data_IF_009494759051
#
_entry.id   IF_009494759051
#
_cell.length_a   1.000
_cell.length_b   1.000
_cell.length_c   1.000
_cell.angle_alpha   90.00
_cell.angle_beta   90.00
_cell.angle_gamma   90.00
#
_symmetry.space_group_name_H-M   'P 1'
#
loop_
_entity.id
_entity.type
_entity.pdbx_description
1 polymer ?
#
# COMPACT_ATOMS: atom_id res chain seq x y z
N UNK A 1 1.53 5.72 3.86
CA UNK A 1 0.90 4.34 4.18
C UNK A 1 0.08 4.88 5.13
N UNK A 2 -0.30 5.44 5.46
CA UNK A 2 -1.54 5.86 6.06
C UNK A 2 -2.64 6.51 5.75
N UNK A 3 -2.18 7.37 4.61
CA UNK A 3 -3.00 8.15 3.36
C UNK A 3 -4.71 7.46 3.56
N UNK A 4 -5.31 8.15 4.59
CA UNK A 4 -6.80 8.15 4.20
C UNK A 4 -7.15 9.22 2.93
N UNK A 5 -8.30 8.73 2.52
CA UNK A 5 -8.96 10.03 1.79
C UNK A 5 -8.79 11.53 1.98
N UNK A 6 -8.22 12.40 1.39
CA UNK A 6 -8.35 13.63 1.51
C UNK A 6 -9.71 14.35 0.75
N UNK A 7 -10.40 15.01 1.52
CA UNK A 7 -11.44 15.71 1.11
C UNK A 7 -11.14 17.17 1.36
N UNK A 8 -10.09 17.71 1.24
CA UNK A 8 -9.91 19.04 1.41
C UNK A 8 -10.03 20.03 -0.06
N UNK A 9 -10.68 21.57 0.36
CA UNK A 9 -10.73 22.40 -0.88
C UNK A 9 -9.61 22.11 -1.92
N UNK A 10 -8.70 21.53 -1.87
CA UNK A 10 -7.74 21.67 -2.97
C UNK A 10 -7.81 20.13 -3.42
N UNK A 11 -7.85 18.86 -3.17
CA UNK A 11 -8.14 17.59 -3.48
C UNK A 11 -9.84 17.71 -3.68
N UNK A 12 -11.02 18.75 -3.50
CA UNK A 12 -12.06 18.85 -4.19
C UNK A 12 -12.22 19.42 -5.50
N UNK A 13 -11.14 20.31 -5.71
CA UNK A 13 -10.99 20.74 -6.83
C UNK A 13 -10.23 20.65 -7.85
N UNK A 14 -9.04 19.64 -7.27
CA UNK A 14 -8.49 18.60 -8.54
C UNK A 14 -9.31 17.49 -8.69
N UNK A 15 -10.33 16.81 -8.11
CA UNK A 15 -11.35 15.88 -8.61
C UNK A 15 -12.24 16.27 -9.35
N UNK A 16 -12.84 17.66 -9.31
CA UNK A 16 -13.03 18.45 -10.26
C UNK A 16 -12.69 18.45 -11.75
N UNK A 17 -11.73 18.93 -11.64
CA UNK A 17 -11.08 19.03 -12.91
C UNK A 17 -10.55 17.57 -13.49
N UNK A 18 -9.98 16.84 -12.92
CA UNK A 18 -9.84 15.14 -13.51
C UNK A 18 -11.22 14.88 -13.93
N UNK A 19 -12.46 14.77 -12.92
CA UNK A 19 -13.61 14.54 -13.95
C UNK A 19 -13.79 15.35 -15.10
N UNK A 20 -13.94 17.05 -15.00
CA UNK A 20 -14.12 17.35 -16.30
C UNK A 20 -13.01 16.80 -17.61
N UNK A 21 -11.94 16.33 -17.58
CA UNK A 21 -10.96 15.81 -18.25
C UNK A 21 -11.12 14.85 -19.35
N UNK A 22 -11.96 13.71 -18.11
CA UNK A 22 -12.46 12.25 -18.38
C UNK A 22 -13.58 12.63 -19.32
N UNK A 23 -14.71 13.41 -18.25
CA UNK A 23 -15.87 13.68 -19.13
C UNK A 23 -15.99 14.18 -19.84
N UNK A 24 -15.77 15.62 -20.33
CA UNK A 24 -15.43 16.58 -21.15
C UNK A 24 -16.62 17.14 -21.07
N UNK A 25 -17.79 16.96 -20.66
CA UNK A 25 -18.94 17.75 -20.67
C UNK A 25 -19.61 17.40 -19.01
N UNK A 26 -20.38 18.21 -18.48
CA UNK A 26 -21.44 17.35 -17.60
C UNK A 26 -22.38 16.71 -17.82
N UNK A 27 -23.24 17.17 -19.12
CA UNK A 27 -23.79 16.17 -19.79
C UNK A 27 -23.81 14.06 -20.41
N UNK A 28 -22.67 14.13 -20.34
CA UNK A 28 -21.57 13.49 -20.84
C UNK A 28 -21.25 12.11 -19.31
N UNK A 29 -20.77 13.71 -18.18
CA UNK A 29 -20.91 12.76 -17.19
C UNK A 29 -22.14 12.05 -16.50
N UNK A 30 -23.32 13.11 -16.37
CA UNK A 30 -24.53 12.93 -16.16
C UNK A 30 -25.07 11.14 -16.45
N UNK A 31 -25.15 10.93 -17.93
CA UNK A 31 -25.58 10.02 -18.67
C UNK A 31 -24.58 8.45 -17.95
N UNK A 32 -23.11 8.93 -17.97
CA UNK A 32 -22.53 7.93 -17.60
C UNK A 32 -22.87 7.24 -16.24
N UNK A 33 -22.94 7.87 -15.16
CA UNK A 33 -23.21 8.23 -13.68
C UNK A 33 -24.77 7.97 -13.88
N UNK A 34 -25.47 8.04 -14.94
CA UNK A 34 -27.26 7.78 -14.66
C UNK A 34 -27.70 8.36 -13.41
N UNK A 35 -27.13 9.16 -13.26
CA UNK A 35 -27.59 10.70 -12.33
C UNK A 35 -29.14 11.29 -12.56
N UNK A 36 -30.03 10.97 -13.22
CA UNK A 36 -31.45 10.74 -13.50
C UNK A 36 -32.09 10.44 -11.85
N UNK A 37 -31.35 8.86 -11.67
CA UNK A 37 -31.90 8.17 -10.97
C UNK A 37 -32.06 9.15 -9.02
N UNK A 38 -32.98 8.92 -8.45
CA UNK A 38 -33.00 9.44 -7.43
C UNK A 38 -32.66 11.10 -8.02
N UNK A 39 -32.97 11.68 -9.45
CA UNK A 39 -32.67 12.76 -9.49
C UNK A 39 -31.60 13.72 -8.43
N UNK A 40 -30.26 13.12 -8.78
CA UNK A 40 -28.83 13.42 -8.72
C UNK A 40 -28.17 14.17 -9.69
N UNK A 41 -28.74 14.35 -10.67
CA UNK A 41 -28.29 14.75 -11.83
C UNK A 41 -27.55 16.56 -11.44
N UNK A 42 -26.06 16.66 -11.92
CA UNK A 42 -25.72 17.73 -11.66
C UNK A 42 -25.99 18.71 -13.18
N UNK A 43 -25.89 20.09 -12.54
CA UNK A 43 -25.77 20.93 -13.35
C UNK A 43 -24.83 21.93 -14.04
N UNK A 44 -23.43 21.48 -13.47
CA UNK A 44 -21.98 22.00 -13.24
C UNK A 44 -21.12 20.80 -12.79
N UNK A 45 -19.67 20.63 -13.17
CA UNK A 45 -18.80 20.04 -12.09
C UNK A 45 -18.73 20.73 -10.71
N UNK A 46 -19.09 22.19 -10.69
CA UNK A 46 -18.87 22.63 -9.11
C UNK A 46 -19.79 22.46 -8.86
N UNK A 47 -20.78 21.79 -8.50
CA UNK A 47 -21.81 20.67 -7.52
C UNK A 47 -20.95 19.61 -7.16
N UNK A 48 -19.64 19.05 -7.56
CA UNK A 48 -19.37 17.79 -7.41
C UNK A 48 -18.74 17.68 -5.96
N UNK A 49 -19.09 16.96 -5.26
CA UNK A 49 -18.15 16.56 -4.12
C UNK A 49 -17.75 15.41 -4.11
N UNK A 50 -16.66 15.23 -3.14
CA UNK A 50 -15.87 13.48 -2.97
C UNK A 50 -16.69 12.82 -2.56
N UNK A 51 -16.92 11.51 -2.48
CA UNK A 51 -18.38 10.71 -1.45
C UNK A 51 -16.98 10.65 -0.08
N UNK A 52 -18.24 11.50 0.90
CA UNK A 52 -17.95 11.74 2.27
C UNK A 52 -18.35 11.17 3.34
N UNK A 53 -18.59 11.01 5.18
CA UNK A 53 -19.58 10.48 5.37
C UNK A 53 -20.57 11.28 5.68
N UNK A 54 -20.37 12.79 5.56
CA UNK A 54 -21.34 13.69 5.31
C UNK A 54 -22.09 14.28 3.68
N UNK A 55 -21.28 13.56 2.40
CA UNK A 55 -21.68 13.54 1.18
C UNK A 55 -22.68 12.63 0.56
N UNK A 56 -22.41 12.80 -0.70
CA UNK A 56 -22.89 11.41 -1.36
C UNK A 56 -22.34 10.24 -1.34
N UNK A 57 -23.19 9.29 -0.94
CA UNK A 57 -22.38 7.47 -0.89
C UNK A 57 -23.31 6.99 -1.67
N UNK A 58 -24.53 7.47 -2.18
CA UNK A 58 -25.46 6.15 -2.74
C UNK A 58 -24.62 6.13 -4.24
N UNK A 59 -24.46 7.35 -5.04
CA UNK A 59 -24.01 7.07 -6.57
C UNK A 59 -22.43 6.59 -6.64
N UNK A 60 -23.01 5.32 -6.76
CA UNK A 60 -21.81 4.00 -7.24
C UNK A 60 -20.85 4.53 -8.06
N UNK A 61 -21.23 5.54 -9.33
CA UNK A 61 -19.94 5.61 -9.96
C UNK A 61 -19.27 6.93 -9.38
N UNK A 62 -19.97 8.10 -8.55
CA UNK A 62 -19.15 8.44 -8.20
C UNK A 62 -17.92 8.10 -7.07
N UNK A 63 -18.52 7.16 -6.23
CA UNK A 63 -17.19 5.99 -5.63
C UNK A 63 -16.29 5.65 -6.23
N UNK A 64 -16.30 4.97 -7.28
CA UNK A 64 -15.70 4.63 -8.08
C UNK A 64 -14.71 5.67 -8.81
N UNK A 65 -15.30 6.87 -9.20
CA UNK A 65 -14.57 7.43 -9.93
C UNK A 65 -13.67 8.38 -8.62
N UNK A 66 -13.87 8.38 -7.36
CA UNK A 66 -12.87 8.97 -6.47
C UNK A 66 -12.25 8.06 -6.16
N UNK A 67 -12.14 6.80 -6.01
CA UNK A 67 -11.31 5.73 -5.92
C UNK A 67 -10.27 5.85 -7.24
N UNK A 68 -10.14 5.59 -8.12
CA UNK A 68 -9.81 6.43 -9.61
C UNK A 68 -9.09 7.33 -9.40
N UNK A 69 -10.05 8.62 -9.00
CA UNK A 69 -9.03 9.96 -8.58
C UNK A 69 -7.98 9.55 -8.00
N UNK A 70 -8.21 9.23 -6.36
CA UNK A 70 -7.07 8.72 -6.00
C UNK A 70 -5.97 7.77 -6.22
N UNK A 71 -6.10 7.08 -6.35
CA UNK A 71 -4.76 6.09 -7.10
C UNK A 71 -4.22 7.21 -8.38
N UNK A 72 -4.84 7.81 -9.42
CA UNK A 72 -4.23 9.05 -9.76
C UNK A 72 -3.10 9.91 -9.39
N UNK A 73 -3.70 10.45 -8.19
CA UNK A 73 -3.39 11.14 -7.51
C UNK A 73 -1.90 10.58 -6.92
N UNK A 74 -2.16 9.88 -6.72
CA UNK A 74 -0.96 8.98 -5.85
C UNK A 74 0.32 8.23 -6.91
N UNK A 75 -0.46 7.71 -8.03
CA UNK A 75 0.76 7.61 -9.17
C UNK A 75 1.30 8.98 -9.23
N UNK A 76 0.57 9.87 -9.52
CA UNK A 76 1.49 11.28 -9.80
C UNK A 76 2.64 11.92 -9.17
N UNK A 77 2.14 11.93 -7.94
CA UNK A 77 2.72 12.07 -6.66
C UNK A 77 4.21 11.37 -6.66
N UNK A 78 4.10 9.72 -7.07
CA UNK A 78 4.83 8.91 -7.34
C UNK A 78 5.88 9.01 -8.98
N UNK A 79 5.60 9.77 -9.44
CA UNK A 79 6.07 10.09 -10.68
C UNK A 79 6.98 11.20 -10.56
N UNK A 80 6.48 12.34 -9.83
CA UNK A 80 6.76 14.08 -9.18
C UNK A 80 8.65 13.19 -8.79
N UNK A 81 8.12 12.84 -7.66
CA UNK A 81 9.34 11.85 -6.61
C UNK A 81 10.63 11.47 -7.74
N UNK A 82 9.92 10.25 -8.55
CA UNK A 82 10.81 9.83 -9.75
C UNK A 82 11.85 11.02 -10.66
N UNK A 83 10.78 11.52 -11.35
CA UNK A 83 11.22 12.77 -12.09
C UNK A 83 12.58 13.93 -11.13
N UNK A 84 12.01 14.18 -9.96
CA UNK A 84 13.16 14.75 -9.70
C UNK A 84 14.38 13.92 -8.89
N UNK A 85 13.96 12.79 -8.49
CA UNK A 85 15.48 11.94 -8.69
C UNK A 85 16.12 11.90 -10.12
N UNK A 86 15.08 11.84 -11.12
CA UNK A 86 15.93 11.50 -12.44
C UNK A 86 16.89 12.58 -13.05
N UNK A 87 16.04 13.95 -12.61
CA UNK A 87 16.68 14.85 -12.79
C UNK A 87 18.46 15.38 -11.98
N UNK A 88 18.08 14.83 -10.91
CA UNK A 88 19.24 15.00 -9.58
C UNK A 88 20.67 14.01 -10.06
N UNK A 89 20.01 13.47 -11.22
CA UNK A 89 21.05 12.47 -12.18
C UNK A 89 21.17 11.17 -11.94
N UNK A 90 20.66 10.67 -10.66
CA UNK A 90 20.16 8.89 -10.25
C UNK A 90 19.51 8.20 -11.65
N UNK A 91 19.93 7.13 -11.94
CA UNK A 91 19.81 6.08 -12.94
C UNK A 91 19.42 4.86 -12.07
N UNK A 92 19.54 5.05 -10.40
CA UNK A 92 19.36 3.54 -10.19
C UNK A 92 17.61 2.99 -10.18
N UNK A 93 17.54 1.94 -10.09
CA UNK A 93 16.05 1.43 -9.94
C UNK A 93 14.93 2.62 -8.79
N UNK A 94 14.03 2.48 -9.43
CA UNK A 94 12.68 3.15 -8.66
C UNK A 94 12.31 2.16 -7.66
N UNK A 95 11.47 1.91 -6.52
CA UNK A 95 10.35 1.43 -5.71
C UNK A 95 9.89 2.47 -4.52
N UNK A 96 8.59 1.28 -4.27
CA UNK A 96 7.66 2.19 -3.12
C UNK A 96 6.82 0.88 -2.79
N UNK A 97 6.97 1.35 -1.17
CA UNK A 97 6.45 -0.11 -0.04
C UNK A 97 4.89 0.02 -0.90
N UNK A 98 4.70 -0.74 -1.18
CA UNK A 98 3.26 -1.16 -1.50
C UNK A 98 2.26 -1.88 -0.14
N UNK A 99 1.12 -1.62 -0.08
CA UNK A 99 1.03 -2.50 1.43
C UNK A 99 0.02 -3.66 1.03
N UNK A 100 -0.12 -4.56 2.28
CA UNK A 100 -0.87 -5.67 1.86
C UNK A 100 -2.59 -5.58 0.48
N UNK A 101 -3.37 -5.89 0.72
CA UNK A 101 -4.79 -5.98 0.17
C UNK A 101 -5.19 -4.68 -0.03
N UNK A 102 -4.63 -3.29 -0.32
CA UNK A 102 -5.05 -2.14 0.34
C UNK A 102 -6.20 -1.84 -1.10
N UNK A 103 -7.50 -1.59 -0.71
CA UNK A 103 -8.57 -1.59 -1.71
C UNK A 103 -8.88 0.06 -1.83
N UNK A 104 -8.01 0.70 -1.01
CA UNK A 104 -7.86 2.42 -1.69
C UNK A 104 -7.19 2.50 -2.94
N UNK A 105 -6.43 1.72 -3.89
CA UNK A 105 -5.41 1.99 -4.75
C UNK A 105 -5.51 0.81 -5.97
N UNK A 106 -5.62 0.88 -6.66
CA UNK A 106 -5.23 0.21 -7.96
C UNK A 106 -3.64 0.02 -7.85
N UNK A 107 -2.89 -0.75 -7.92
CA UNK A 107 -1.84 -1.59 -7.53
C UNK A 107 -1.31 -1.53 -9.15
N UNK A 108 -1.82 -1.99 -10.30
CA UNK A 108 -1.52 -2.13 -11.09
C UNK A 108 -1.07 -0.61 -12.19
N UNK A 109 -1.98 0.35 -11.29
CA UNK A 109 -1.64 1.51 -12.47
C UNK A 109 -0.70 2.03 -11.41
N UNK A 110 0.01 1.97 -10.25
CA UNK A 110 0.42 2.74 -9.21
C UNK A 110 2.42 1.81 -9.80
N UNK A 111 2.14 0.51 -9.85
CA UNK A 111 3.25 -0.28 -10.61
C UNK A 111 3.85 0.22 -12.10
N UNK A 112 2.97 0.90 -12.66
CA UNK A 112 3.44 1.34 -13.75
C UNK A 112 4.54 2.75 -13.62
N UNK A 113 4.21 3.18 -12.42
CA UNK A 113 5.71 4.30 -12.36
C UNK A 113 6.92 3.71 -11.21
N UNK A 114 6.70 2.79 -10.84
CA UNK A 114 7.82 2.08 -10.28
C UNK A 114 8.98 1.38 -11.29
N UNK A 115 10.27 0.94 -11.04
CA UNK A 115 10.60 -0.18 -11.53
C UNK A 115 10.58 -1.57 -11.03
N UNK A 116 10.36 -1.40 -9.88
CA UNK A 116 10.91 -2.66 -8.81
C UNK A 116 9.55 -2.94 -8.10
N UNK A 117 8.59 -3.37 -8.44
CA UNK A 117 7.68 -3.66 -6.76
C UNK A 117 8.08 -3.97 -5.95
N UNK A 118 7.86 -3.73 -4.87
CA UNK A 118 7.93 -4.22 -3.18
C UNK A 118 6.56 -3.62 -2.62
N UNK A 119 6.85 -4.91 -1.24
CA UNK A 119 5.90 -4.65 -0.10
C UNK A 119 6.08 -5.05 0.80
N UNK A 120 5.41 -4.17 1.54
CA UNK A 120 5.57 -4.59 3.17
C UNK A 120 4.79 -5.79 3.95
N UNK A 121 4.99 -6.95 4.99
CA UNK A 121 4.46 -7.97 5.40
C UNK A 121 4.60 -7.97 6.52
N UNK A 122 3.55 -7.86 7.43
CA UNK A 122 3.77 -8.49 8.75
C UNK A 122 2.78 -9.56 9.35
N UNK A 123 3.56 -10.70 9.16
CA UNK A 123 1.79 -11.84 9.17
C UNK A 123 2.08 -12.25 10.37
N UNK A 124 1.08 -12.66 11.10
CA UNK A 124 0.90 -12.56 12.33
C UNK A 124 0.30 -14.44 12.60
N UNK A 125 1.84 -14.97 12.85
CA UNK A 125 2.05 -16.50 13.17
C UNK A 125 1.55 -16.59 14.50
N UNK A 126 1.01 -16.44 15.02
CA UNK A 126 0.67 -16.89 16.45
C UNK A 126 -0.95 -16.87 16.74
N UNK A 127 -1.87 -16.72 15.88
CA UNK A 127 -2.86 -16.82 15.55
C UNK A 127 -3.29 -18.82 15.06
N UNK A 128 -4.24 -18.85 15.90
CA UNK A 128 -4.79 -20.57 15.83
C UNK A 128 -4.54 -21.12 14.21
N UNK A 129 -5.13 -20.37 13.68
CA UNK A 129 -5.24 -21.30 11.76
C UNK A 129 -4.14 -20.51 11.48
N UNK A 130 -2.48 -20.66 11.76
CA UNK A 130 -1.56 -20.63 11.02
C UNK A 130 -1.22 -21.03 9.22
N UNK A 131 -1.89 -21.91 8.62
CA UNK A 131 -2.05 -22.18 7.66
C UNK A 131 -2.76 -20.79 6.89
N UNK A 132 -3.79 -20.17 7.32
CA UNK A 132 -4.81 -18.75 6.77
C UNK A 132 -3.84 -18.08 6.69
N UNK A 133 -2.87 -17.69 7.56
CA UNK A 133 -2.00 -16.54 7.73
C UNK A 133 -1.03 -17.00 6.26
N UNK A 134 -0.78 -18.01 6.25
CA UNK A 134 0.39 -18.90 5.09
C UNK A 134 -0.05 -18.33 3.60
N UNK A 135 -1.60 -18.66 3.56
CA UNK A 135 -2.36 -19.13 2.76
C UNK A 135 -2.22 -17.16 2.40
N UNK A 136 -3.04 -16.54 2.80
CA UNK A 136 -3.22 -15.27 2.62
C UNK A 136 -1.62 -14.37 2.54
N UNK A 137 -0.88 -14.50 2.79
CA UNK A 137 0.76 -14.23 2.75
C UNK A 137 1.02 -14.30 1.28
N UNK A 138 0.56 -15.63 1.25
CA UNK A 138 0.85 -16.04 -0.40
C UNK A 138 0.29 -15.47 -1.38
N UNK A 139 -0.72 -15.50 -1.19
CA UNK A 139 -1.83 -14.85 -2.45
C UNK A 139 -1.12 -12.88 -2.40
N UNK A 140 -0.87 -12.85 -1.44
CA UNK A 140 -0.42 -10.84 -1.36
C UNK A 140 0.97 -11.15 -2.35
N UNK A 141 1.99 -12.52 -1.86
CA UNK A 141 3.37 -12.40 -2.59
C UNK A 141 2.96 -12.59 -4.50
N UNK A 142 1.78 -13.62 -4.49
CA UNK A 142 1.41 -13.80 -5.99
C UNK A 142 0.78 -12.37 -6.63
N UNK A 143 0.08 -11.57 -6.06
CA UNK A 143 -0.79 -10.39 -6.05
C UNK A 143 0.64 -9.54 -6.92
N UNK A 144 1.80 -9.35 -5.84
CA UNK A 144 2.81 -8.62 -6.14
C UNK A 144 3.47 -8.66 -7.94
N UNK A 145 3.91 -10.15 -7.59
CA UNK A 145 4.48 -10.94 -8.63
C UNK A 145 4.07 -10.78 -9.81
N UNK A 146 2.72 -10.55 -9.94
CA UNK A 146 1.80 -10.31 -10.97
C UNK A 146 1.37 -8.97 -11.48
N UNK A 147 1.98 -8.05 -10.38
CA UNK A 147 2.16 -6.66 -11.54
C UNK A 147 2.38 -6.16 -12.26
N UNK A 148 3.58 -6.81 -12.12
CA UNK A 148 4.84 -6.43 -13.29
C UNK A 148 5.36 -7.81 -14.19
N UNK A 149 4.89 -8.94 -13.54
CA UNK A 149 5.51 -10.32 -14.20
C UNK A 149 6.82 -10.51 -14.03
N UNK A 150 7.76 -10.20 -12.74
CA UNK A 150 8.65 -9.89 -12.60
C UNK A 150 8.99 -9.96 -11.15
N UNK A 151 10.60 -10.14 -10.84
CA UNK A 151 10.41 -10.61 -9.33
C UNK A 151 10.02 -9.28 -8.75
N UNK A 152 9.79 -9.38 -7.01
CA UNK A 152 9.70 -8.80 -6.17
C UNK A 152 10.67 -8.45 -5.01
N UNK A 153 10.55 -7.69 -4.18
CA UNK A 153 10.82 -7.40 -2.98
C UNK A 153 10.03 -7.76 -1.88
N UNK A 154 10.48 -8.32 -1.29
CA UNK A 154 9.51 -8.16 0.20
C UNK A 154 10.43 -7.35 1.00
N UNK A 155 9.71 -5.81 0.97
CA UNK A 155 10.82 -5.07 1.75
C UNK A 155 10.88 -4.89 3.48
N UNK A 156 9.53 -5.24 3.48
CA UNK A 156 9.32 -4.70 4.96
C UNK A 156 9.44 -6.16 5.59
N UNK A 157 9.97 -7.24 6.71
CA UNK A 157 9.12 -7.91 7.21
C UNK A 157 10.07 -8.01 8.86
N UNK A 158 8.75 -8.15 9.76
CA UNK A 158 9.67 -7.97 11.02
C UNK A 158 10.25 -9.17 11.70
N UNK A 159 11.52 -9.60 11.76
CA UNK A 159 12.36 -10.64 12.30
C UNK A 159 11.70 -11.51 13.70
N UNK A 160 10.92 -10.83 14.37
CA UNK A 160 10.74 -10.83 16.00
C UNK A 160 9.45 -10.92 15.93
N UNK A 161 8.61 -9.53 16.48
CA UNK A 161 7.51 -8.99 16.99
C UNK A 161 7.06 -7.37 16.53
N UNK A 162 6.05 -7.15 16.39
CA UNK A 162 5.67 -5.68 15.44
C UNK A 162 5.34 -5.17 17.47
N UNK A 163 5.56 -3.34 17.18
CA UNK A 163 4.77 -2.64 18.32
C UNK A 163 3.60 -2.20 18.31
N UNK A 164 3.25 -2.28 17.07
CA UNK A 164 1.63 -2.01 17.00
C UNK A 164 0.42 -2.97 17.06
N UNK A 165 0.52 -3.96 16.80
CA UNK A 165 -0.25 -5.09 17.18
C UNK A 165 -0.61 -5.06 18.85
N UNK A 166 -2.08 -5.16 18.75
CA UNK A 166 -3.07 -5.53 20.30
C UNK A 166 -1.84 -6.83 21.02
N UNK A 167 -1.57 -7.42 20.68
CA UNK A 167 -0.55 -8.99 21.06
C UNK A 167 0.41 -9.26 20.07
N UNK A 168 1.73 -8.89 20.52
CA UNK A 168 3.07 -9.08 19.25
C UNK A 168 3.32 -10.74 20.21
N UNK A 169 3.68 -11.24 19.62
CA UNK A 169 4.55 -12.73 20.07
C UNK A 169 5.71 -12.87 19.35
N UNK A 170 6.67 -13.34 20.21
CA UNK A 170 7.67 -13.85 18.92
C UNK A 170 7.49 -15.05 18.09
N UNK A 171 8.01 -15.09 17.03
CA UNK A 171 7.68 -15.86 16.08
C UNK A 171 8.40 -17.26 16.40
N UNK A 172 7.75 -18.56 16.45
CA UNK A 172 8.42 -19.80 16.65
C UNK A 172 9.62 -20.01 15.69
N UNK A 173 10.49 -20.74 16.86
CA UNK A 173 11.56 -21.24 16.12
C UNK A 173 11.10 -22.11 14.64
N UNK A 174 12.36 -21.81 13.35
CA UNK A 174 12.32 -21.59 12.14
C UNK A 174 10.87 -20.94 11.41
N UNK A 175 10.09 -19.79 12.13
CA UNK A 175 9.15 -19.13 11.12
C UNK A 175 9.25 -18.30 10.45
N UNK A 176 10.83 -17.66 11.17
CA UNK A 176 11.50 -16.36 10.14
C UNK A 176 11.73 -17.02 9.02
N UNK A 177 12.77 -18.24 8.70
CA UNK A 177 12.95 -18.81 7.55
C UNK A 177 12.35 -19.42 6.54
N UNK A 178 10.72 -19.88 6.96
CA UNK A 178 9.89 -20.47 6.55
C UNK A 178 8.83 -19.21 5.51
N UNK A 179 8.63 -17.87 6.01
CA UNK A 179 8.28 -16.88 5.75
C UNK A 179 8.96 -16.10 4.95
N UNK A 180 10.66 -16.05 4.87
CA UNK A 180 11.24 -15.54 3.83
C UNK A 180 11.44 -16.42 2.88
N UNK A 181 11.49 -17.93 3.13
CA UNK A 181 11.47 -18.83 2.00
C UNK A 181 10.07 -18.85 1.11
N UNK A 182 9.26 -18.96 1.73
CA UNK A 182 7.99 -18.14 0.95
C UNK A 182 7.62 -17.34 -0.13
N UNK A 183 8.47 -16.12 0.78
CA UNK A 183 8.47 -14.69 -0.72
C UNK A 183 9.42 -15.33 -1.73
N UNK A 184 10.58 -16.09 -1.41
CA UNK A 184 11.18 -16.33 -2.59
C UNK A 184 10.50 -17.10 -3.31
N UNK A 185 9.88 -18.17 -2.83
CA UNK A 185 9.33 -19.81 -3.71
C UNK A 185 7.66 -18.75 -4.76
N UNK A 186 7.13 -17.49 -4.05
CA UNK A 186 6.47 -17.17 -4.82
C UNK A 186 7.17 -16.06 -5.57
N UNK A 187 8.43 -15.91 -6.01
CA UNK A 187 8.80 -15.12 -7.20
C UNK A 187 9.26 -13.59 -6.28
N UNK A 188 9.73 -13.54 -5.15
CA UNK A 188 10.33 -13.00 -4.62
C UNK A 188 12.29 -12.81 -4.59
N UNK A 189 12.69 -11.58 -5.05
CA UNK A 189 14.17 -11.49 -5.39
C UNK A 189 14.69 -11.69 -3.65
N UNK A 190 14.20 -11.17 -2.82
CA UNK A 190 14.86 -10.85 -1.70
C UNK A 190 13.69 -10.62 -0.17
N UNK A 191 13.87 -10.99 0.75
CA UNK A 191 13.25 -10.28 2.29
C UNK A 191 14.47 -9.79 2.76
N UNK A 192 13.66 -8.23 3.08
CA UNK A 192 14.38 -7.55 3.93
C UNK A 192 13.74 -7.24 5.09
N UNK A 193 14.62 -7.06 6.59
CA UNK A 193 14.10 -7.05 7.80
C UNK A 193 13.79 -5.60 7.86
N UNK A 194 12.69 -5.25 8.59
CA UNK A 194 12.80 -3.97 9.37
C UNK A 194 12.49 -4.57 11.26
N UNK A 195 13.59 -4.68 12.40
CA UNK A 195 14.88 -3.36 11.18
C UNK A 195 16.49 -4.08 12.08
N UNK A 196 17.32 -4.08 11.69
CA UNK A 196 18.49 -4.67 12.07
C UNK A 196 18.71 -4.42 13.93
N UNK A 197 18.71 -3.24 13.98
CA UNK A 197 18.40 -2.82 15.34
C UNK A 197 17.46 -2.19 16.31
N UNK A 198 16.81 -2.59 17.33
CA UNK A 198 15.92 -1.70 17.98
C UNK A 198 16.43 -0.20 18.47
N UNK A 199 15.13 0.34 17.87
CA UNK A 199 15.12 1.84 18.52
C UNK A 199 15.29 2.42 19.53
N UNK A 200 16.14 3.03 19.96
CA UNK A 200 16.28 3.55 21.75
C UNK A 200 15.36 4.35 21.86
N UNK A 201 14.37 4.64 20.98
CA UNK A 201 13.20 5.58 21.87
C UNK A 201 12.21 5.85 20.58
N UNK A 202 11.18 6.59 20.95
CA UNK A 202 9.81 7.36 19.64
C UNK A 202 9.16 5.71 20.06
N UNK A 203 8.49 6.27 18.54
CA UNK A 203 7.28 5.04 17.87
C UNK A 203 7.97 3.88 18.07
N UNK A 204 8.70 3.31 17.64
CA UNK A 204 9.14 2.17 17.37
C UNK A 204 10.20 1.49 18.28
N UNK A 205 10.31 1.81 19.07
CA UNK A 205 11.45 1.88 20.34
C UNK A 205 11.14 0.20 20.43
N UNK A 206 9.71 -0.05 20.51
CA UNK A 206 9.71 -1.63 21.17
C UNK A 206 9.22 -2.82 19.72
N UNK A 207 9.50 -2.31 18.64
CA UNK A 207 9.13 -2.73 17.53
C UNK A 207 10.86 -4.15 17.46
N UNK A 208 10.12 -4.86 16.70
CA UNK A 208 11.30 -6.21 16.66
C UNK A 208 12.55 -5.97 16.17
N UNK A 209 13.85 -6.33 16.21
CA UNK A 209 14.40 -6.11 15.72
C UNK A 209 15.86 -7.28 15.44
N UNK A 210 16.62 -7.65 14.16
CA UNK A 210 17.79 -8.59 14.54
C UNK A 210 18.48 -8.55 15.79
N UNK A 211 19.07 -7.42 16.09
CA UNK A 211 19.41 -6.95 17.29
C UNK A 211 18.81 -6.14 18.25
N UNK A 212 18.86 -6.63 19.20
CA UNK A 212 18.34 -6.21 20.50
C UNK A 212 18.75 -5.07 21.26
N UNK A 213 17.78 -4.33 22.04
CA UNK A 213 18.59 -2.87 22.76
C UNK A 213 19.77 -3.37 23.61
N UNK A 214 20.58 -4.58 23.97
CA UNK A 214 21.53 -4.97 24.83
C UNK A 214 22.53 -5.26 24.15
N UNK A 215 21.90 -5.33 22.38
CA UNK A 215 23.27 -5.08 21.21
C UNK A 215 24.26 -6.46 21.13
N UNK A 216 23.71 -7.46 21.42
CA UNK A 216 24.15 -8.56 21.89
C UNK A 216 23.92 -9.81 20.72
N UNK A 217 24.50 -11.09 19.97
CA UNK A 217 24.26 -11.27 19.00
C UNK A 217 24.18 -13.21 19.44
N UNK A 218 23.64 -13.42 20.40
CA UNK A 218 23.91 -14.70 21.22
C UNK A 218 22.20 -15.07 21.31
N UNK A 219 21.07 -13.95 20.63
CA UNK A 219 19.42 -13.83 20.87
C UNK A 219 19.45 -15.17 19.79
N UNK A 220 18.42 -15.99 19.94
CA UNK A 220 17.71 -16.73 19.49
C UNK A 220 17.55 -16.58 17.86
N UNK A 221 17.11 -15.01 17.95
CA UNK A 221 16.52 -14.00 16.23
C UNK A 221 17.58 -14.00 15.53
N UNK A 222 18.85 -13.17 16.26
CA UNK A 222 19.87 -12.88 15.81
C UNK A 222 20.57 -14.60 15.46
N UNK A 223 20.35 -15.78 15.64
CA UNK A 223 21.05 -16.75 15.13
C UNK A 223 19.85 -17.61 14.08
N UNK A 224 18.74 -16.95 14.04
CA UNK A 224 17.79 -17.10 13.08
C UNK A 224 17.88 -16.86 11.29
N UNK A 225 18.49 -15.26 11.83
CA UNK A 225 18.15 -14.48 10.10
C UNK A 225 19.86 -14.89 9.90
#
# INVERSE_FOLDING_TARGET
>A
EYGGECHCPLCQKAFRNWLKEKYQTIENLNDKWCTTFWSHTYNSFDQIESPSKIGETQLHALNLDWKRFVTHQTADFIHHEIAALREGGSTLPTTANLMHYFGGLDYFKIAKEIDVVSWDTYPTWHKEAVIDTAYDNGMCHDLMRSLKGKPFFQMESCPTSTNWQSVSKLKKPGMLFAQSMQAIAHGGEGALYFQIRQSRGASEKFHGAVIDHYGGNDTRVFKDV
#
